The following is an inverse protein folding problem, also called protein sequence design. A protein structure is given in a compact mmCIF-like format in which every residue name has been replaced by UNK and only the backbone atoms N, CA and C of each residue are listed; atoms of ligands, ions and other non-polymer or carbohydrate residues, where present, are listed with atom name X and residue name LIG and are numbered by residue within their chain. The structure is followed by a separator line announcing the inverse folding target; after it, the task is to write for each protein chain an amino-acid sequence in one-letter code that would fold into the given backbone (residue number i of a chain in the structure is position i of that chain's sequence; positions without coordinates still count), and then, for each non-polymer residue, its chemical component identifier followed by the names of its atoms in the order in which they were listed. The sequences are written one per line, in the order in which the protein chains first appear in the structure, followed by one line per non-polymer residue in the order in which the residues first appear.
data_IF_210248500715
#
_entry.id   IF_210248500715
#
_cell.length_a   1.000
_cell.length_b   1.000
_cell.length_c   1.000
_cell.angle_alpha   90.00
_cell.angle_beta   90.00
_cell.angle_gamma   90.00
#
_symmetry.space_group_name_H-M   'P 1'
#
loop_
_entity.id
_entity.type
_entity.pdbx_description
1 polymer ?
#
# COMPACT_ATOMS: atom_id res chain seq x y z
N UNK A 1 3.98 -12.11 -23.21
CA UNK A 1 4.06 -11.95 -23.32
C UNK A 1 3.63 -10.85 -22.67
N UNK A 2 3.89 -11.18 -22.38
CA UNK A 2 3.70 -10.48 -21.97
C UNK A 2 3.72 -9.31 -21.65
N UNK A 3 3.63 -9.08 -21.82
CA UNK A 3 3.83 -8.06 -21.38
C UNK A 3 4.20 -7.56 -19.88
N UNK A 4 4.98 -8.62 -19.70
CA UNK A 4 4.95 -8.43 -18.70
C UNK A 4 5.85 -7.64 -18.01
N UNK A 5 6.66 -6.74 -18.70
CA UNK A 5 7.26 -5.73 -18.26
C UNK A 5 7.24 -4.83 -17.00
N UNK A 6 5.64 -4.37 -17.30
CA UNK A 6 5.24 -3.48 -16.03
C UNK A 6 5.18 -3.81 -15.10
N UNK A 7 6.16 -2.67 -13.80
CA UNK A 7 5.28 -3.05 -12.86
C UNK A 7 4.85 -2.01 -12.01
N UNK A 8 3.31 -2.26 -11.21
CA UNK A 8 2.83 -1.57 -10.73
C UNK A 8 2.58 -1.05 -9.55
N UNK A 9 2.29 -0.29 -8.46
CA UNK A 9 2.29 -0.27 -7.18
C UNK A 9 1.30 0.92 -6.83
N UNK A 10 0.73 0.29 -5.60
CA UNK A 10 -0.26 1.00 -5.13
C UNK A 10 -0.23 1.81 -4.03
N UNK A 11 -0.49 3.18 -4.20
CA UNK A 11 -0.60 4.13 -3.24
C UNK A 11 -1.73 4.68 -2.72
N UNK A 12 -2.21 4.18 -1.12
CA UNK A 12 -3.51 5.24 -0.61
C UNK A 12 -3.36 6.49 -0.46
N UNK A 13 -4.26 7.16 -0.90
CA UNK A 13 -4.46 8.89 -0.90
C UNK A 13 -5.39 8.62 -0.17
N UNK A 14 -5.87 9.93 0.40
CA UNK A 14 -6.95 10.63 1.37
C UNK A 14 -7.53 11.28 0.08
N UNK A 15 -6.93 12.30 -0.65
CA UNK A 15 -8.02 12.78 -1.96
C UNK A 15 -7.55 12.23 -3.09
N UNK A 16 -8.40 12.23 -4.03
CA UNK A 16 -8.04 12.57 -5.82
C UNK A 16 -6.71 13.21 -5.97
N UNK A 17 -6.80 14.64 -5.71
CA UNK A 17 -5.61 15.30 -6.12
C UNK A 17 -4.46 14.99 -5.02
N UNK A 18 -4.47 14.05 -4.21
CA UNK A 18 -3.46 13.82 -3.08
C UNK A 18 -2.43 13.34 -3.98
N UNK A 19 -0.92 13.97 -3.52
CA UNK A 19 0.14 13.54 -4.42
C UNK A 19 0.79 13.10 -2.91
N UNK A 20 0.77 12.54 -1.65
CA UNK A 20 1.47 12.17 -0.76
C UNK A 20 0.94 10.85 0.16
N UNK A 21 1.58 9.71 0.20
CA UNK A 21 0.70 8.82 0.68
C UNK A 21 -0.47 8.95 2.25
N UNK A 22 -1.67 8.39 1.87
CA UNK A 22 -2.24 8.32 3.27
C UNK A 22 -1.76 7.81 4.51
N UNK A 23 -2.14 8.02 5.39
CA UNK A 23 -1.89 7.33 6.60
C UNK A 23 -3.00 6.21 6.73
N UNK A 24 -3.83 6.55 6.34
CA UNK A 24 -5.34 4.89 6.20
C UNK A 24 -4.72 4.08 5.03
N UNK A 25 -5.16 3.02 5.09
CA UNK A 25 -4.97 2.23 4.09
C UNK A 25 -6.08 1.52 3.75
N UNK A 26 -7.23 0.86 4.78
CA UNK A 26 -8.23 0.16 4.84
C UNK A 26 -9.53 1.27 4.41
N UNK A 27 -9.12 3.01 5.06
CA UNK A 27 -10.17 4.03 4.76
C UNK A 27 -9.53 5.00 4.10
N UNK A 28 -8.56 4.90 3.22
CA UNK A 28 -8.30 5.46 2.39
C UNK A 28 -8.82 5.25 0.87
N UNK A 29 -9.57 6.74 0.37
CA UNK A 29 -10.62 6.42 -0.23
C UNK A 29 -9.91 6.55 -2.00
N UNK A 30 -8.46 7.11 -2.07
CA UNK A 30 -8.78 6.78 -3.17
C UNK A 30 -6.71 5.97 -3.15
N UNK A 31 -6.49 5.52 -4.26
CA UNK A 31 -5.22 5.14 -5.04
C UNK A 31 -4.50 5.10 -6.05
N UNK A 32 -3.60 5.85 -5.48
CA UNK A 32 -2.39 5.78 -7.12
C UNK A 32 -2.29 4.63 -7.61
N UNK A 33 -1.92 4.27 -8.70
CA UNK A 33 -0.95 3.14 -9.39
C UNK A 33 -0.45 3.75 -10.21
N UNK A 34 0.97 3.62 -9.62
CA UNK A 34 2.18 4.12 -10.03
C UNK A 34 2.94 2.98 -11.06
N UNK A 35 3.57 3.80 -12.09
CA UNK A 35 4.14 2.52 -13.01
C UNK A 35 5.56 2.97 -12.68
N UNK A 36 6.47 1.65 -12.10
CA UNK A 36 7.65 1.71 -11.37
C UNK A 36 8.45 2.18 -12.35
N UNK A 37 8.11 2.10 -13.89
CA UNK A 37 9.09 2.29 -14.80
C UNK A 37 9.56 3.75 -15.56
N UNK A 38 8.06 4.29 -15.29
CA UNK A 38 8.47 5.61 -15.86
C UNK A 38 7.85 6.44 -15.28
N UNK A 39 7.29 6.26 -13.73
CA UNK A 39 6.69 7.57 -12.68
C UNK A 39 5.57 7.79 -13.16
N UNK A 40 4.56 7.47 -14.19
CA UNK A 40 3.65 7.97 -14.58
C UNK A 40 2.48 7.05 -13.19
N UNK A 41 1.43 7.94 -13.26
CA UNK A 41 0.24 7.51 -12.30
C UNK A 41 -1.07 7.67 -12.52
N UNK A 42 -1.73 7.28 -12.03
CA UNK A 42 -3.67 7.31 -12.31
C UNK A 42 -4.31 7.16 -10.65
N UNK A 43 -5.16 7.61 -10.68
CA UNK A 43 -5.78 7.87 -9.74
C UNK A 43 -7.26 7.15 -9.23
N UNK A 44 -7.42 6.09 -8.93
CA UNK A 44 -8.48 4.75 -8.77
C UNK A 44 -9.17 5.41 -7.28
N UNK A 45 -10.76 5.37 -7.34
CA UNK A 45 -11.27 5.45 -5.96
C UNK A 45 -11.47 4.35 -5.42
N UNK A 46 -11.21 4.28 -3.77
CA UNK A 46 -11.05 2.80 -3.67
C UNK A 46 -12.90 2.57 -3.20
N UNK A 47 -13.26 1.58 -3.72
CA UNK A 47 -14.64 1.47 -3.72
C UNK A 47 -15.07 0.83 -2.70
N UNK A 48 -13.68 -0.32 -1.64
CA UNK A 48 -14.04 -0.84 -0.40
C UNK A 48 -13.63 -0.15 1.10
N UNK A 49 -13.39 1.31 0.56
CA UNK A 49 -13.37 1.90 1.59
C UNK A 49 -13.78 2.00 2.64
N UNK A 50 -12.98 2.00 3.93
CA UNK A 50 -13.55 1.52 4.77
C UNK A 50 -13.43 0.06 5.77
N UNK A 51 -13.09 -0.76 5.12
CA UNK A 51 -12.62 -2.28 5.55
C UNK A 51 -11.35 -2.55 4.80
N UNK A 52 -10.25 -3.05 5.68
CA UNK A 52 -9.50 -3.21 5.10
C UNK A 52 -9.06 -4.29 4.13
N UNK A 53 -9.90 -5.28 4.63
CA UNK A 53 -10.01 -6.51 4.40
C UNK A 53 -10.22 -6.68 2.96
N UNK A 54 -11.29 -5.65 2.91
CA UNK A 54 -12.12 -5.38 1.63
C UNK A 54 -11.15 -4.68 0.38
N UNK A 55 -10.46 -3.36 1.34
CA UNK A 55 -9.88 -2.85 0.62
C UNK A 55 -8.48 -3.95 -0.42
N UNK A 56 -7.96 -4.64 0.52
CA UNK A 56 -7.10 -5.87 0.04
C UNK A 56 -7.49 -6.55 -1.06
N UNK A 57 -8.89 -6.73 -1.29
CA UNK A 57 -9.52 -7.65 -2.42
C UNK A 57 -9.19 -6.79 -3.53
N UNK A 58 -9.60 -5.50 -3.30
CA UNK A 58 -9.90 -4.42 -4.17
C UNK A 58 -8.05 -4.33 -4.98
N UNK A 59 -7.14 -4.08 -4.16
CA UNK A 59 -5.97 -3.84 -4.84
C UNK A 59 -5.59 -5.04 -5.59
N UNK A 60 -6.15 -6.45 -4.76
CA UNK A 60 -5.42 -7.68 -5.21
C UNK A 60 -6.29 -7.77 -7.24
N UNK A 61 -7.36 -7.08 -7.22
CA UNK A 61 -7.76 -7.35 -8.73
C UNK A 61 -7.38 -6.38 -9.48
N UNK A 62 -6.56 -5.25 -9.32
CA UNK A 62 -6.16 -4.29 -10.33
C UNK A 62 -4.69 -4.83 -10.84
N UNK A 63 -4.40 -6.44 -10.14
CA UNK A 63 -3.16 -6.71 -11.06
C UNK A 63 -1.75 -5.52 -11.06
N UNK A 64 -1.90 -5.35 -9.73
CA UNK A 64 -0.44 -4.38 -9.42
C UNK A 64 0.54 -5.67 -8.60
N UNK A 65 1.33 -5.20 -8.82
CA UNK A 65 2.48 -6.00 -8.90
C UNK A 65 3.19 -5.98 -7.03
N UNK A 66 2.57 -4.58 -6.60
CA UNK A 66 3.10 -4.52 -4.84
C UNK A 66 2.45 -3.35 -4.28
N UNK A 67 1.85 -2.81 -3.19
CA UNK A 67 1.68 -1.90 -2.84
C UNK A 67 2.74 -1.49 -1.29
N UNK A 68 2.33 0.01 -1.00
CA UNK A 68 2.99 1.02 0.37
C UNK A 68 2.16 1.24 1.23
N UNK A 69 2.40 1.12 2.43
CA UNK A 69 1.42 1.44 3.53
C UNK A 69 2.16 2.47 4.59
N UNK A 70 1.38 3.67 5.22
CA UNK A 70 1.87 4.09 6.38
C UNK A 70 1.55 3.47 7.45
N UNK A 71 0.37 3.30 7.65
CA UNK A 71 -0.18 1.77 8.63
C UNK A 71 -1.15 0.96 8.02
N UNK A 72 -0.89 -0.24 8.64
CA UNK A 72 -1.64 -1.28 7.58
C UNK A 72 -1.40 -2.50 9.03
N UNK A 73 -2.42 -2.76 9.12
CA UNK A 73 -2.82 -4.18 10.18
C UNK A 73 -2.30 -5.67 9.78
N UNK A 74 -2.08 -7.00 10.38
CA UNK A 74 -1.50 -7.93 10.17
C UNK A 74 -2.25 -8.88 9.16
N UNK A 75 -3.49 -8.79 9.56
CA UNK A 75 -4.25 -9.03 8.86
C UNK A 75 -4.86 -8.57 7.29
N UNK A 76 -4.13 -7.80 7.11
CA UNK A 76 -4.46 -6.73 5.47
C UNK A 76 -3.34 -7.53 4.74
N UNK A 77 -1.94 -7.36 5.81
CA UNK A 77 -0.72 -7.80 4.89
C UNK A 77 -0.73 -8.89 4.69
N UNK A 78 -1.22 -10.08 5.64
CA UNK A 78 -1.40 -11.47 5.04
C UNK A 78 -2.24 -11.84 4.00
N UNK A 79 -3.17 -11.37 4.06
CA UNK A 79 -4.12 -11.26 2.72
C UNK A 79 -3.27 -10.91 1.09
N UNK A 80 -2.85 -9.48 1.38
CA UNK A 80 -1.90 -9.44 0.16
C UNK A 80 -1.02 -10.20 -0.34
N UNK A 81 -0.29 -10.66 0.94
CA UNK A 81 0.91 -11.55 0.71
C UNK A 81 0.62 -12.74 0.17
N UNK A 82 -0.90 -13.58 0.37
CA UNK A 82 -1.27 -14.48 0.14
C UNK A 82 -1.36 -14.18 -1.63
N UNK A 83 -1.83 -13.32 -1.70
CA UNK A 83 -2.42 -12.99 -3.56
C UNK A 83 -1.03 -12.80 -4.26
N UNK A 84 -0.16 -12.77 -3.48
CA UNK A 84 1.32 -12.35 -4.75
C UNK A 84 1.69 -11.62 -4.40
N UNK A 85 1.32 -10.25 -3.51
CA UNK A 85 1.98 -8.99 -3.82
C UNK A 85 3.33 -8.59 -2.63
N UNK A 86 3.90 -8.08 -3.14
CA UNK A 86 4.89 -7.25 -2.49
C UNK A 86 4.35 -6.14 -1.20
N UNK A 87 4.57 -6.19 -0.39
CA UNK A 87 4.18 -4.69 0.62
C UNK A 87 5.28 -4.46 0.92
N UNK A 88 5.20 -3.01 1.19
CA UNK A 88 6.16 -2.23 1.62
C UNK A 88 5.51 -1.33 2.13
N UNK A 89 6.63 -0.70 3.25
CA UNK A 89 6.38 0.38 4.36
C UNK A 89 6.98 1.74 4.66
N UNK A 90 6.13 2.86 4.36
CA UNK A 90 6.52 4.01 4.68
C UNK A 90 7.54 4.03 5.37
N UNK A 91 7.47 3.90 6.50
CA UNK A 91 8.41 3.61 7.96
C UNK A 91 7.82 4.92 8.39
N UNK A 92 6.16 5.23 8.30
CA UNK A 92 5.17 6.35 9.04
C UNK A 92 5.69 7.33 8.30
N UNK A 93 5.94 7.51 7.41
CA UNK A 93 6.71 8.82 6.74
C UNK A 93 5.95 9.45 5.50
N UNK A 94 5.91 10.72 5.93
CA UNK A 94 4.72 11.04 4.26
C UNK A 94 5.61 10.67 2.98
N UNK A 95 5.16 10.42 2.29
CA UNK A 95 6.10 10.28 1.35
C UNK A 95 5.22 10.68 0.16
N UNK A 96 5.98 11.21 -0.70
CA UNK A 96 5.10 12.05 -1.76
C UNK A 96 5.25 10.45 -3.00
N UNK A 97 4.66 10.41 -3.73
CA UNK A 97 4.59 10.15 -4.61
C UNK A 97 5.62 9.66 -5.78
N UNK A 98 5.80 10.92 -5.82
CA UNK A 98 7.35 10.84 -6.20
C UNK A 98 8.80 10.16 -5.79
N UNK A 99 8.62 10.64 -4.41
CA UNK A 99 9.77 10.26 -2.94
C UNK A 99 9.53 8.14 -3.50
N UNK A 100 8.30 8.15 -3.62
CA UNK A 100 7.83 6.63 -3.45
C UNK A 100 8.50 5.91 -5.05
N UNK A 101 8.44 6.81 -6.16
CA UNK A 101 8.91 6.66 -7.24
C UNK A 101 10.76 6.66 -7.03
N UNK A 102 11.54 7.24 -6.85
CA UNK A 102 12.57 7.38 -6.17
C UNK A 102 13.11 6.27 -5.54
N UNK A 103 13.15 6.34 -4.36
CA UNK A 103 12.77 5.02 -3.58
C UNK A 103 12.97 3.81 -4.10
N UNK A 104 12.21 3.85 -5.04
CA UNK A 104 11.88 2.44 -5.77
C UNK A 104 13.11 1.95 -7.13
N UNK A 105 13.26 3.19 -7.75
CA UNK A 105 14.49 3.62 -8.46
C UNK A 105 15.87 3.01 -7.98
N UNK A 106 15.55 3.43 -6.49
CA UNK A 106 17.07 3.54 -5.63
C UNK A 106 17.09 2.20 -4.98
N UNK A 107 16.10 1.34 -4.87
CA UNK A 107 16.01 0.29 -3.91
C UNK A 107 15.85 0.28 -2.37
N UNK A 108 15.12 1.28 -2.32
CA UNK A 108 15.11 2.23 -1.16
C UNK A 108 13.73 2.12 -0.11
N UNK A 109 13.24 1.11 -0.70
CA UNK A 109 11.80 0.76 -0.47
C UNK A 109 11.80 -0.34 0.84
N UNK A 110 11.17 -0.01 1.59
CA UNK A 110 11.59 -1.10 2.92
C UNK A 110 10.34 -1.81 2.51
N UNK A 111 10.50 -3.40 2.42
CA UNK A 111 9.91 -4.52 1.42
C UNK A 111 9.51 -5.35 3.53
N UNK A 112 8.28 -5.46 3.87
CA UNK A 112 7.59 -6.00 4.79
C UNK A 112 7.92 -8.00 4.65
N UNK A 113 8.62 -8.13 5.50
CA UNK A 113 8.98 -9.71 5.66
C UNK A 113 8.54 -10.22 6.45
N UNK A 114 8.29 -11.87 6.75
CA UNK A 114 7.72 -12.53 7.90
C UNK A 114 8.77 -11.85 9.22
N UNK A 115 9.94 -11.96 9.20
CA UNK A 115 11.04 -11.59 10.04
C UNK A 115 10.94 -9.74 10.28
N UNK A 116 10.09 -9.23 10.17
CA UNK A 116 10.17 -7.71 10.13
C UNK A 116 8.61 -7.32 10.54
N UNK A 117 7.63 -8.11 9.79
CA UNK A 117 6.03 -7.93 10.41
C UNK A 117 5.84 -7.42 11.29
N UNK A 118 6.43 -8.11 12.63
CA UNK A 118 6.07 -7.86 13.99
C UNK A 118 6.32 -5.86 13.78
N UNK A 119 7.60 -5.64 13.83
CA UNK A 119 7.94 -4.03 13.99
C UNK A 119 7.19 -3.27 12.85
N UNK A 120 6.76 -3.85 12.06
CA UNK A 120 6.78 -2.79 11.18
C UNK A 120 4.98 -2.46 10.76
N UNK A 121 4.66 -3.55 10.85
CA UNK A 121 2.46 -3.91 10.90
C UNK A 121 1.97 -3.23 12.66
N UNK A 122 0.95 -3.05 12.57
CA UNK A 122 0.43 -2.36 13.12
C UNK A 122 -0.30 -3.91 13.60
N UNK A 123 -0.52 -4.01 15.53
CA UNK A 123 -1.10 -5.14 15.81
C UNK A 123 -2.38 -5.01 15.88
N UNK A 124 -3.32 -6.18 15.44
CA UNK A 124 -4.65 -6.83 15.71
C UNK A 124 -5.02 -6.27 16.82
N UNK A 125 -4.27 -6.71 17.81
CA UNK A 125 -5.00 -5.76 19.34
C UNK A 125 -4.83 -5.17 19.55
N UNK A 126 -4.41 -3.74 18.95
CA UNK A 126 -3.88 -2.38 19.03
C UNK A 126 -5.08 -1.60 18.78
N UNK A 127 -5.53 -2.14 18.30
CA UNK A 127 -7.15 -1.98 17.58
C UNK A 127 -8.46 -1.66 19.04
N UNK A 128 -7.63 -2.23 19.35
CA UNK A 128 -7.92 -2.41 19.80
C UNK A 128 -7.96 -1.30 20.48
N UNK A 129 -7.59 -2.02 20.04
CA UNK A 129 -8.06 -1.55 20.98
C UNK A 129 -8.24 -0.36 21.04
N UNK A 130 -7.52 -0.80 21.40
CA UNK A 130 -8.10 -0.10 21.11
C UNK A 130 -8.87 0.81 21.22
N UNK A 131 -8.40 0.93 21.05
CA UNK A 131 -9.17 1.19 21.43
C UNK A 131 -9.53 1.77 21.36
N UNK A 132 -9.03 1.84 21.56
CA UNK A 132 -9.69 2.21 21.47
C UNK A 132 -10.03 2.68 21.70
N UNK A 133 -9.63 2.38 22.12
CA UNK A 133 -10.57 2.87 22.09
C UNK A 133 -10.84 3.42 22.27
#
# INVERSE_FOLDING_TARGET
MKNKGVKMIAIPLDTKESTVISKLYGNSAYFALLNEETGTFKVLKNTACGDGMDTAKFISSLKVDSTIFYYMGEKVYDNLKDKGLKVYSSLKTHLSIDEIFQNLLNGNCKEVTQENSSALLDSGNSACTCKAK
#
